data_IF_694895752855
#
_entry.id   IF_694895752855
#
_cell.length_a   1.000
_cell.length_b   1.000
_cell.length_c   1.000
_cell.angle_alpha   90.00
_cell.angle_beta   90.00
_cell.angle_gamma   90.00
#
_symmetry.space_group_name_H-M   'P 1'
#
loop_
_entity.id
_entity.type
_entity.pdbx_description
1 polymer ?
#
# COMPACT_ATOMS: atom_id res chain seq x y z
N UNK A 1 19.69 0.01 -2.08
CA UNK A 1 18.99 1.01 -1.41
C UNK A 1 17.89 0.39 -0.71
N UNK A 2 17.82 -0.06 0.55
CA UNK A 2 16.51 -0.54 1.04
C UNK A 2 15.95 0.32 1.95
N UNK A 3 14.60 0.93 0.44
CA UNK A 3 13.86 1.72 1.77
C UNK A 3 12.65 1.30 2.47
N UNK A 4 12.89 1.43 3.77
CA UNK A 4 11.83 1.17 4.91
C UNK A 4 11.37 2.43 4.95
N UNK A 5 9.73 2.11 5.08
CA UNK A 5 9.43 3.03 4.94
C UNK A 5 8.42 2.47 6.39
N UNK A 6 8.25 3.53 7.88
CA UNK A 6 7.38 3.57 9.28
C UNK A 6 6.17 2.95 8.76
N UNK A 7 5.38 2.10 8.93
CA UNK A 7 4.13 1.59 9.19
C UNK A 7 3.30 2.93 9.79
N UNK A 8 3.53 3.86 10.69
CA UNK A 8 2.80 5.01 11.30
C UNK A 8 2.65 6.32 9.97
N UNK A 9 3.55 5.84 9.16
CA UNK A 9 3.23 7.18 7.60
C UNK A 9 1.86 6.79 7.30
N UNK A 10 1.28 5.39 6.93
CA UNK A 10 0.57 4.92 6.25
C UNK A 10 -0.77 5.16 7.65
N UNK A 11 -0.51 4.90 9.12
CA UNK A 11 -1.10 5.47 10.01
C UNK A 11 -1.68 6.57 10.32
N UNK A 12 -0.49 7.45 9.43
CA UNK A 12 -1.23 9.24 9.76
C UNK A 12 -1.55 9.35 8.06
N UNK A 13 -2.01 8.39 8.00
CA UNK A 13 -3.17 8.65 6.27
C UNK A 13 -2.04 8.69 4.74
N UNK A 14 -0.97 8.32 4.94
CA UNK A 14 -0.31 7.94 3.39
C UNK A 14 -1.11 6.92 2.44
N UNK A 15 -1.18 7.31 1.19
CA UNK A 15 -1.69 6.25 0.53
C UNK A 15 -0.75 5.46 -0.54
N UNK A 16 -1.13 4.24 -0.50
CA UNK A 16 0.00 3.52 -1.60
C UNK A 16 -0.92 3.71 -3.29
N UNK A 17 0.35 4.57 -3.82
CA UNK A 17 -0.46 5.11 -5.60
C UNK A 17 0.69 4.56 -6.15
N UNK A 18 0.01 4.28 -7.75
CA UNK A 18 0.74 3.87 -9.15
C UNK A 18 0.93 5.80 -9.43
N UNK A 19 2.33 5.09 -10.55
CA UNK A 19 3.09 6.32 -10.99
C UNK A 19 2.36 7.66 -11.74
N UNK A 20 0.52 6.91 -12.21
CA UNK A 20 -0.53 7.56 -12.38
C UNK A 20 -1.09 8.31 -10.96
N UNK A 21 -0.67 7.97 -9.86
CA UNK A 21 -1.81 8.96 -8.95
C UNK A 21 -2.67 8.08 -8.30
N UNK A 22 -2.94 6.68 -9.10
CA UNK A 22 -4.43 5.71 -9.18
C UNK A 22 -4.11 4.90 -7.42
N UNK A 23 -4.95 5.00 -6.54
CA UNK A 23 -4.64 3.97 -5.36
C UNK A 23 -4.72 2.58 -5.36
N UNK A 24 -3.66 2.07 -5.27
CA UNK A 24 -3.43 0.38 -5.15
C UNK A 24 -5.04 -0.30 -4.74
N UNK A 25 -4.91 0.44 -3.35
CA UNK A 25 -5.34 -0.25 -2.37
C UNK A 25 -7.13 -0.18 -2.29
N UNK A 26 -7.55 0.75 -2.67
CA UNK A 26 -8.80 0.70 -2.65
C UNK A 26 -10.11 -0.23 -3.11
N UNK A 27 -9.54 -0.90 -4.09
CA UNK A 27 -10.84 -2.08 -4.19
C UNK A 27 -10.18 -3.40 -3.26
N UNK A 28 -9.18 -3.38 -2.64
CA UNK A 28 -8.59 -4.48 -2.48
C UNK A 28 -8.88 -4.57 -0.96
N UNK A 29 -9.47 -4.03 0.19
CA UNK A 29 -9.48 -3.88 1.24
C UNK A 29 -10.33 -2.50 1.47
N UNK A 30 -11.32 -3.01 2.23
CA UNK A 30 -12.14 -1.83 3.21
C UNK A 30 -11.62 -0.92 4.07
N UNK A 31 -10.69 -1.32 4.76
CA UNK A 31 -9.61 -0.45 5.02
C UNK A 31 -8.28 0.52 4.57
N UNK A 32 -8.37 -0.41 3.27
CA UNK A 32 -7.29 0.51 2.23
C UNK A 32 -5.63 0.25 2.82
N UNK A 33 -5.17 1.36 3.15
CA UNK A 33 -4.00 1.40 3.38
C UNK A 33 -3.42 0.87 4.76
N UNK A 34 -4.52 1.56 5.45
CA UNK A 34 -4.44 0.45 6.74
C UNK A 34 -4.61 -0.65 7.18
N UNK A 35 -5.22 -1.68 6.06
CA UNK A 35 -5.26 -3.27 5.94
C UNK A 35 -4.26 -3.74 6.81
N UNK A 36 -4.31 -5.30 7.45
CA UNK A 36 -2.94 -5.90 8.13
C UNK A 36 -1.67 -5.79 7.15
N UNK A 37 -0.58 -5.55 7.27
CA UNK A 37 0.63 -5.69 6.88
C UNK A 37 1.11 -6.84 5.66
N UNK A 38 0.01 -8.05 5.48
CA UNK A 38 0.64 -9.23 4.88
C UNK A 38 -0.30 -8.85 3.91
N UNK A 39 -2.09 -8.56 3.93
CA UNK A 39 -2.35 -7.82 2.72
C UNK A 39 -1.50 -6.80 2.18
N UNK A 40 -1.71 -5.70 2.75
CA UNK A 40 -1.10 -5.16 2.35
C UNK A 40 0.38 -4.91 1.51
N UNK A 41 1.24 -5.73 1.81
CA UNK A 41 2.75 -6.78 1.25
C UNK A 41 2.18 -7.56 0.17
N UNK A 42 1.21 -8.21 0.43
CA UNK A 42 1.09 -9.31 -1.19
C UNK A 42 0.53 -8.54 -2.48
N UNK A 43 -0.92 -8.16 -1.85
CA UNK A 43 -1.04 -6.93 -2.79
C UNK A 43 -0.56 -5.99 -3.69
N UNK A 44 0.02 -5.52 -2.74
CA UNK A 44 1.47 -4.65 -3.72
C UNK A 44 2.64 -5.36 -4.16
N UNK A 45 3.24 -6.35 -3.81
CA UNK A 45 3.80 -7.24 -4.47
C UNK A 45 3.70 -7.38 -5.96
N UNK A 46 2.27 -8.65 -5.99
CA UNK A 46 0.91 -8.83 -6.96
C UNK A 46 0.70 -7.21 -8.50
N UNK A 47 0.79 -5.81 -7.68
CA UNK A 47 0.57 -4.51 -7.74
C UNK A 47 2.33 -4.43 -8.70
N UNK A 48 3.03 -4.49 -8.44
CA UNK A 48 4.72 -3.99 -8.51
C UNK A 48 5.08 -5.22 -9.56
N UNK A 49 4.64 -6.02 -9.43
CA UNK A 49 4.77 -7.54 -10.85
C UNK A 49 4.31 -6.78 -11.95
N UNK A 50 3.39 -6.13 -11.97
CA UNK A 50 2.20 -5.36 -13.09
C UNK A 50 3.16 -4.37 -13.85
#
# INVERSE_FOLDING_TARGET
MKGLVSEAVRGDGARLVTEMGKPIMEDVHSLKDLAPRHIVTDDFFLFAAR
#
